data_IF_386270389732
#
_entry.id   IF_386270389732
#
_cell.length_a   1.000
_cell.length_b   1.000
_cell.length_c   1.000
_cell.angle_alpha   90.00
_cell.angle_beta   90.00
_cell.angle_gamma   90.00
#
_symmetry.space_group_name_H-M   'P 1'
#
loop_
_entity.id
_entity.type
_entity.pdbx_description
1 polymer ?
#
# COMPACT_ATOMS: atom_id res chain seq x y z
N UNK A 1 -1.08 21.93 -15.12
CA UNK A 1 -0.61 21.81 -13.60
C UNK A 1 0.76 22.33 -13.12
N UNK A 2 1.07 23.04 -12.28
CA UNK A 2 2.55 23.71 -11.90
C UNK A 2 3.17 22.54 -11.84
N UNK A 3 4.47 22.33 -12.94
CA UNK A 3 5.51 21.23 -12.92
C UNK A 3 6.22 21.54 -11.66
N UNK A 4 6.55 22.80 -11.14
CA UNK A 4 7.31 22.72 -10.12
C UNK A 4 6.44 21.76 -8.67
N UNK A 5 5.26 21.47 -8.47
CA UNK A 5 4.38 21.52 -7.86
C UNK A 5 4.65 19.28 -8.31
N UNK A 6 4.95 18.82 -9.00
CA UNK A 6 5.50 17.97 -9.52
C UNK A 6 7.12 17.50 -8.56
N UNK A 7 7.85 18.34 -8.48
CA UNK A 7 8.89 18.15 -7.46
C UNK A 7 9.15 17.95 -5.83
N UNK A 8 7.81 18.55 -6.02
CA UNK A 8 7.07 18.32 -3.99
C UNK A 8 6.50 16.91 -3.72
N UNK A 9 6.91 16.42 -3.20
CA UNK A 9 7.40 15.25 -2.60
C UNK A 9 6.54 14.88 -1.17
N UNK A 10 5.38 15.62 -0.68
CA UNK A 10 4.92 16.12 -0.44
C UNK A 10 3.09 15.47 -0.66
N UNK A 11 3.08 15.01 -1.91
CA UNK A 11 1.82 15.04 -2.60
C UNK A 11 1.03 13.42 -1.58
N UNK A 12 -0.01 13.90 -1.27
CA UNK A 12 -0.59 12.71 -0.58
C UNK A 12 -2.00 11.94 -1.53
N UNK A 13 -1.88 12.45 -2.78
CA UNK A 13 -3.31 11.77 -3.51
C UNK A 13 -2.86 11.90 -5.10
N UNK A 14 -2.59 11.20 -5.84
CA UNK A 14 -2.12 10.80 -7.58
C UNK A 14 -3.49 10.31 -7.93
N UNK A 15 -4.11 10.40 -9.18
CA UNK A 15 -4.65 9.34 -10.10
C UNK A 15 -3.41 8.86 -11.49
N UNK A 16 -3.88 7.62 -11.58
CA UNK A 16 -3.12 7.03 -12.59
C UNK A 16 -3.46 6.38 -13.66
N UNK A 17 -3.30 6.94 -14.48
CA UNK A 17 -4.49 6.61 -15.91
C UNK A 17 -3.37 5.69 -16.61
N UNK A 18 -4.01 4.11 -17.05
CA UNK A 18 -3.82 3.01 -17.07
C UNK A 18 -4.14 2.53 -18.67
N UNK A 19 -5.11 2.95 -18.78
CA UNK A 19 -6.33 2.90 -19.97
C UNK A 19 -7.45 3.98 -20.23
N UNK A 20 -6.74 4.52 -21.22
CA UNK A 20 -7.84 5.93 -21.40
C UNK A 20 -9.60 5.36 -21.81
N UNK A 21 -10.09 4.27 -21.41
CA UNK A 21 -11.55 3.93 -21.47
C UNK A 21 -11.80 3.93 -19.96
N UNK A 22 -10.92 3.54 -19.42
CA UNK A 22 -11.20 3.13 -18.29
C UNK A 22 -10.92 4.51 -16.89
N UNK A 23 -11.37 4.13 -15.48
CA UNK A 23 -11.12 5.11 -14.44
C UNK A 23 -10.10 4.52 -13.89
N UNK A 24 -9.26 5.57 -13.65
CA UNK A 24 -7.73 5.55 -13.48
C UNK A 24 -7.85 5.05 -11.95
N UNK A 25 -6.91 4.58 -11.39
CA UNK A 25 -6.36 3.73 -10.14
C UNK A 25 -6.21 4.98 -9.50
N UNK A 26 -6.63 5.43 -7.86
CA UNK A 26 -6.15 6.29 -7.32
C UNK A 26 -5.05 5.93 -5.98
N UNK A 27 -4.33 6.95 -6.09
CA UNK A 27 -2.75 5.98 -4.94
C UNK A 27 -2.96 7.30 -3.89
N UNK A 28 -2.62 6.98 -3.06
CA UNK A 28 -3.11 7.88 -2.01
C UNK A 28 -1.63 7.41 -1.04
N UNK A 29 -0.36 7.93 -0.80
CA UNK A 29 0.46 8.13 0.76
C UNK A 29 0.34 9.40 1.75
N UNK A 30 -0.39 8.34 2.99
CA UNK A 30 0.05 9.05 4.11
C UNK A 30 0.90 8.68 4.71
N UNK A 31 1.25 9.91 5.94
CA UNK A 31 2.92 9.88 6.77
C UNK A 31 2.33 9.87 8.09
N UNK A 32 3.39 9.63 8.38
CA UNK A 32 3.86 9.92 10.28
C UNK A 32 3.44 11.24 10.80
N UNK A 33 3.74 12.27 9.55
CA UNK A 33 3.13 13.19 9.89
C UNK A 33 2.25 14.32 8.55
N UNK A 34 2.22 15.27 9.17
CA UNK A 34 1.33 16.33 8.21
C UNK A 34 -0.27 15.87 8.60
N UNK A 35 -0.88 16.54 7.50
CA UNK A 35 -2.45 16.49 7.29
C UNK A 35 -3.23 15.57 7.34
N UNK A 36 -2.97 13.93 7.47
CA UNK A 36 -2.82 13.02 7.33
C UNK A 36 -2.63 12.00 8.38
N UNK A 37 -1.57 12.65 9.23
CA UNK A 37 -1.28 11.17 9.94
C UNK A 37 -2.19 10.83 11.25
N UNK A 38 -3.60 11.42 11.62
CA UNK A 38 -4.62 10.75 11.73
C UNK A 38 -4.51 9.19 11.49
N UNK A 39 -5.40 9.73 9.78
CA UNK A 39 -4.85 8.13 8.92
C UNK A 39 -3.79 7.23 9.29
N UNK A 40 -2.76 7.47 8.86
CA UNK A 40 -1.78 6.86 9.25
C UNK A 40 -1.63 6.20 10.19
N UNK A 41 -1.71 7.02 11.54
CA UNK A 41 -1.77 5.82 12.76
C UNK A 41 -2.97 4.82 12.83
N UNK A 42 -4.46 5.34 12.35
CA UNK A 42 -5.17 4.43 12.55
C UNK A 42 -4.78 3.34 11.62
N UNK A 43 -4.49 3.12 10.50
CA UNK A 43 -4.18 2.29 9.42
C UNK A 43 -2.96 1.32 10.22
N UNK A 44 -1.98 2.03 10.42
CA UNK A 44 -0.66 1.41 11.41
C UNK A 44 -1.27 0.65 12.46
N UNK A 45 -2.32 1.37 13.13
CA UNK A 45 -2.84 0.36 14.57
C UNK A 45 -3.74 -1.11 14.02
N UNK A 46 -4.40 -1.21 12.81
CA UNK A 46 -5.18 -1.89 12.11
C UNK A 46 -4.06 -3.25 11.46
N UNK A 47 -3.31 -2.71 11.19
CA UNK A 47 -1.96 -3.80 10.56
C UNK A 47 -1.72 -4.44 11.76
N UNK A 48 -1.07 -3.84 12.89
CA UNK A 48 -0.60 -4.62 13.79
C UNK A 48 -1.51 -5.05 15.00
N UNK A 49 -2.89 -4.39 14.64
CA UNK A 49 -3.71 -5.58 15.57
C UNK A 49 -3.85 -6.99 14.28
N UNK A 50 -4.44 -6.19 13.19
CA UNK A 50 -4.00 -7.75 12.41
C UNK A 50 -2.75 -8.86 12.81
N UNK A 51 -1.95 -8.13 12.79
CA UNK A 51 -0.47 -9.15 12.88
C UNK A 51 -0.28 -9.68 14.61
N UNK A 52 -0.81 -9.48 15.57
CA UNK A 52 -0.63 -9.89 16.60
C UNK A 52 -1.43 -10.89 16.95
N UNK A 53 -2.28 -11.44 16.24
CA UNK A 53 -2.60 -12.92 16.44
C UNK A 53 -1.62 -13.81 16.03
N UNK A 54 -0.55 -13.58 15.12
CA UNK A 54 0.40 -14.17 14.85
C UNK A 54 1.56 -14.50 16.00
N UNK A 55 2.16 -15.52 16.00
CA UNK A 55 3.57 -15.63 16.91
C UNK A 55 4.52 -16.04 16.28
N UNK A 56 4.81 -16.70 14.81
CA UNK A 56 5.88 -16.82 14.27
C UNK A 56 7.08 -16.09 13.71
N UNK A 57 8.05 -16.50 13.29
CA UNK A 57 9.13 -15.24 13.36
C UNK A 57 8.64 -14.66 11.50
N UNK A 58 7.92 -14.67 10.97
CA UNK A 58 7.29 -14.38 9.16
C UNK A 58 6.63 -13.28 9.96
N UNK A 59 5.72 -13.53 10.76
CA UNK A 59 4.96 -12.27 11.23
C UNK A 59 5.86 -11.27 12.13
N UNK A 60 6.46 -11.68 13.20
CA UNK A 60 7.35 -11.16 13.79
C UNK A 60 8.25 -9.70 12.21
N UNK A 61 8.60 -10.56 11.20
CA UNK A 61 9.26 -9.27 10.36
C UNK A 61 7.85 -8.42 9.69
N UNK A 62 6.93 -8.85 9.60
CA UNK A 62 5.76 -8.03 9.22
C UNK A 62 5.57 -6.68 10.08
N UNK A 63 5.71 -7.11 11.55
CA UNK A 63 5.14 -6.35 12.52
C UNK A 63 6.41 -5.50 12.72
N UNK A 64 7.61 -5.65 12.75
CA UNK A 64 9.12 -4.98 12.45
C UNK A 64 8.58 -4.28 11.72
N UNK A 65 8.75 -4.36 10.37
CA UNK A 65 8.38 -3.86 8.90
C UNK A 65 7.42 -2.26 9.14
N UNK A 66 5.89 -2.47 9.71
CA UNK A 66 4.27 -1.85 10.02
C UNK A 66 5.14 -0.81 11.05
N UNK A 67 5.27 -1.54 12.58
CA UNK A 67 6.32 -0.45 13.49
C UNK A 67 6.74 0.74 13.14
N UNK A 68 7.95 0.37 12.00
CA UNK A 68 8.92 1.38 11.98
C UNK A 68 8.79 2.12 10.11
N UNK A 69 7.31 1.62 9.65
CA UNK A 69 6.94 2.29 7.99
C UNK A 69 6.72 4.41 8.71
N UNK A 70 7.39 4.83 8.05
CA UNK A 70 6.95 5.95 7.58
C UNK A 70 6.00 6.77 6.75
N UNK A 71 5.49 6.03 5.66
CA UNK A 71 4.20 6.26 5.11
C UNK A 71 3.76 4.67 4.64
N UNK A 72 1.81 4.54 4.68
CA UNK A 72 2.06 3.87 4.03
C UNK A 72 0.73 4.35 2.32
N UNK A 73 1.08 3.12 1.01
CA UNK A 73 0.51 3.94 0.57
C UNK A 73 -0.25 2.63 -0.47
N UNK A 74 -1.36 3.37 -0.48
CA UNK A 74 -2.89 2.47 -0.42
C UNK A 74 -3.22 2.96 -2.39
N UNK A 75 -3.89 1.62 -3.05
CA UNK A 75 -4.13 1.68 -4.22
C UNK A 75 -5.56 1.89 -4.24
N UNK A 76 -6.41 2.42 -4.77
CA UNK A 76 -8.31 2.52 -4.95
C UNK A 76 -8.18 2.78 -6.57
N UNK A 77 -9.31 1.46 -6.81
CA UNK A 77 -9.84 1.28 -8.02
C UNK A 77 -11.06 0.24 -7.89
N UNK A 78 -12.18 0.86 -9.05
CA UNK A 78 -13.57 0.92 -9.07
C UNK A 78 -13.50 -0.64 -9.58
N UNK A 79 -14.20 -2.08 -9.04
CA UNK A 79 -14.11 -3.40 -8.81
C UNK A 79 -14.79 -3.18 -9.81
N UNK A 80 -15.71 -3.07 -10.31
CA UNK A 80 -16.66 -2.93 -11.39
C UNK A 80 -16.00 -2.52 -12.52
N UNK A 81 -14.85 -1.83 -12.96
CA UNK A 81 -14.74 -1.03 -14.22
C UNK A 81 -12.95 -1.71 -14.11
N UNK A 82 -12.61 -1.85 -13.33
CA UNK A 82 -10.93 -2.50 -13.89
C UNK A 82 -11.06 -3.60 -14.73
N UNK A 83 -10.11 -3.86 -15.26
CA UNK A 83 -9.35 -5.29 -16.06
C UNK A 83 -8.43 -5.70 -15.84
N UNK A 84 -7.94 -6.69 -16.72
CA UNK A 84 -6.59 -7.35 -16.04
C UNK A 84 -5.58 -6.18 -16.57
N UNK A 85 -5.43 -5.68 -17.41
CA UNK A 85 -4.27 -4.39 -17.76
C UNK A 85 -4.23 -3.62 -16.00
N UNK A 86 -5.42 -3.26 -15.74
CA UNK A 86 -4.86 -2.34 -14.48
C UNK A 86 -4.78 -3.41 -13.58
N UNK A 87 -5.14 -4.45 -13.19
CA UNK A 87 -4.48 -5.29 -12.03
C UNK A 87 -2.83 -5.52 -12.28
N UNK A 88 -2.26 -5.63 -13.44
CA UNK A 88 -1.43 -5.59 -13.95
C UNK A 88 -0.64 -4.41 -13.48
N UNK A 89 -1.43 -2.89 -13.97
CA UNK A 89 -0.40 -1.64 -13.82
C UNK A 89 -0.57 -1.97 -12.03
N UNK A 90 -1.71 -2.13 -11.36
CA UNK A 90 -1.85 -1.75 -9.92
C UNK A 90 -0.36 -2.54 -9.31
N UNK A 91 -0.16 -4.22 -9.71
CA UNK A 91 0.92 -4.93 -9.51
C UNK A 91 2.21 -3.94 -9.65
N UNK A 92 2.61 -3.06 -10.49
CA UNK A 92 3.80 -2.47 -10.83
C UNK A 92 3.77 -1.47 -9.98
N UNK A 93 2.65 -0.45 -9.59
CA UNK A 93 2.72 0.62 -8.43
C UNK A 93 2.71 -0.55 -7.63
N UNK A 94 2.95 -1.17 -6.70
CA UNK A 94 3.01 -1.90 -5.36
C UNK A 94 4.88 -2.16 -5.91
N UNK A 95 4.82 -3.04 -6.61
CA UNK A 95 6.09 -3.63 -6.70
C UNK A 95 7.29 -2.29 -6.49
N UNK A 96 7.16 -1.10 -7.75
CA UNK A 96 8.02 -0.09 -7.25
C UNK A 96 8.18 0.15 -5.58
N UNK A 97 7.29 0.65 -5.01
CA UNK A 97 7.34 0.96 -3.87
C UNK A 97 8.19 -0.78 -2.49
N UNK A 98 7.95 -1.43 -2.99
CA UNK A 98 8.43 -2.85 -2.27
C UNK A 98 9.93 -2.63 -2.76
N UNK A 99 10.10 -2.38 -3.86
CA UNK A 99 11.84 -2.37 -4.24
C UNK A 99 12.27 -1.26 -4.09
N UNK A 100 11.54 0.16 -3.81
CA UNK A 100 12.57 1.47 -3.50
C UNK A 100 12.22 2.02 -2.20
N UNK A 101 11.41 1.29 -1.61
CA UNK A 101 11.34 1.78 -0.21
C UNK A 101 11.38 0.69 1.20
N UNK A 102 11.88 -0.31 0.41
CA UNK A 102 11.71 -1.14 1.30
C UNK A 102 10.32 -2.00 2.29
N UNK A 103 9.60 -1.72 1.15
CA UNK A 103 8.38 -2.21 1.52
C UNK A 103 7.89 -3.31 1.87
N UNK A 104 6.86 -3.62 2.20
CA UNK A 104 6.23 -5.11 2.30
C UNK A 104 4.47 -4.85 1.91
N UNK A 105 3.58 -5.55 0.89
CA UNK A 105 2.71 -5.57 0.82
C UNK A 105 1.74 -6.38 1.34
N UNK A 106 0.69 -5.39 1.26
CA UNK A 106 -0.43 -5.99 2.32
C UNK A 106 -1.48 -6.15 0.81
N UNK A 107 -2.16 -7.24 0.46
CA UNK A 107 -3.08 -7.66 -0.07
C UNK A 107 -4.53 -8.24 0.68
N UNK A 108 -5.71 -7.04 0.44
CA UNK A 108 -7.15 -7.40 0.96
C UNK A 108 -7.20 -8.97 0.82
N UNK A 109 -7.28 -9.44 2.11
CA UNK A 109 -8.07 -11.21 1.65
C UNK A 109 -7.36 -11.89 1.60
N UNK A 110 -6.46 -11.27 1.44
CA UNK A 110 -4.76 -12.44 0.90
C UNK A 110 -3.92 -12.58 2.49
N UNK A 111 -3.68 -11.20 2.78
CA UNK A 111 -2.44 -11.07 3.89
C UNK A 111 -1.26 -10.22 3.33
N UNK A 112 0.07 -10.54 4.20
CA UNK A 112 1.05 -9.84 3.92
C UNK A 112 2.34 -10.06 3.10
N UNK A 113 2.73 -9.67 1.92
CA UNK A 113 3.96 -10.15 1.38
C UNK A 113 5.38 -9.22 1.63
N UNK A 114 6.26 -10.03 1.72
CA UNK A 114 7.71 -9.60 1.80
C UNK A 114 8.20 -9.36 0.96
N UNK A 115 9.13 -8.30 1.16
CA UNK A 115 9.50 -7.28 -0.15
C UNK A 115 10.10 -8.49 -1.35
N UNK A 116 10.50 -9.61 -1.15
CA UNK A 116 10.55 -10.48 -2.03
C UNK A 116 9.45 -11.10 -2.86
N UNK A 117 8.36 -10.23 -2.41
CA UNK A 117 7.00 -11.09 -3.17
C UNK A 117 6.39 -12.34 -2.75
N UNK A 118 7.25 -13.12 -1.24
CA UNK A 118 6.57 -13.95 -0.62
C UNK A 118 5.87 -13.79 0.14
N UNK A 119 4.44 -14.85 0.47
CA UNK A 119 3.35 -14.55 1.38
C UNK A 119 4.30 -14.70 2.56
N UNK A 120 4.53 -14.02 3.73
CA UNK A 120 4.69 -13.92 5.00
C UNK A 120 3.64 -14.07 5.99
N UNK A 121 2.55 -13.69 5.72
CA UNK A 121 1.26 -13.82 6.45
C UNK A 121 0.06 -13.85 5.99
N UNK A 122 -0.91 -15.17 6.31
CA UNK A 122 -1.92 -15.23 5.34
C UNK A 122 -2.94 -15.01 6.24
N UNK A 123 -4.04 -13.86 5.68
CA UNK A 123 -5.53 -13.54 6.49
C UNK A 123 -6.80 -13.99 5.54
N UNK A 124 -6.73 -14.67 6.94
CA UNK A 124 -8.23 -14.88 6.41
C UNK A 124 -9.43 -14.20 6.36
N UNK A 125 -10.04 -13.99 5.34
CA UNK A 125 -11.76 -13.36 5.36
C UNK A 125 -12.34 -13.57 6.63
N UNK A 126 -12.71 -13.10 7.94
CA UNK A 126 -14.13 -13.48 8.25
C UNK A 126 -15.25 -13.22 7.24
#
# INVERSE_FOLDING_TARGET
MDPAALDDWSWAHISLGYNRERKPIQLFCVRDKGSYQDIYDREKALFLERLSVFDDVEAQLARECVTRTRFIATTRFAKNDIVEEGYDFNGWILEFFQDNCNGIVQMDGQGFYSPKGELVVELEEE
#
